data_IF_798789228322
#
_entry.id   IF_798789228322
#
_cell.length_a   1.000
_cell.length_b   1.000
_cell.length_c   1.000
_cell.angle_alpha   90.00
_cell.angle_beta   90.00
_cell.angle_gamma   90.00
#
_symmetry.space_group_name_H-M   'P 1'
#
loop_
_entity.id
_entity.type
_entity.pdbx_description
1 polymer ?
#
# COMPACT_ATOMS: atom_id res chain seq x y z
N UNK A 1 -1.52 -10.96 18.47
CA UNK A 1 -2.05 -10.40 17.20
C UNK A 1 -1.71 -9.00 16.94
N UNK A 2 -1.46 -8.17 15.97
CA UNK A 2 -1.82 -6.79 15.79
C UNK A 2 -2.83 -6.06 15.63
N UNK A 3 -3.74 -6.17 17.11
CA UNK A 3 -4.41 -4.99 17.96
C UNK A 3 -4.99 -4.42 16.42
N UNK A 4 -4.32 -3.53 16.19
CA UNK A 4 -4.50 -2.44 15.23
C UNK A 4 -4.70 -2.58 14.19
N UNK A 5 -4.21 -3.85 13.77
CA UNK A 5 -4.80 -4.19 12.08
C UNK A 5 -6.33 -4.74 12.17
N UNK A 6 -6.72 -5.52 13.25
CA UNK A 6 -7.91 -6.27 13.46
C UNK A 6 -8.71 -5.12 13.71
N UNK A 7 -8.73 -4.12 14.48
CA UNK A 7 -9.24 -2.86 14.42
C UNK A 7 -9.95 -1.99 13.19
N UNK A 8 -8.72 -2.35 12.30
CA UNK A 8 -9.18 -1.59 11.07
C UNK A 8 -9.91 -1.82 10.68
N UNK A 9 -9.75 -3.20 10.42
CA UNK A 9 -10.80 -4.23 9.76
C UNK A 9 -12.15 -4.43 10.24
N UNK A 10 -12.43 -3.60 11.27
CA UNK A 10 -13.80 -3.31 11.42
C UNK A 10 -14.95 -2.85 10.70
N UNK A 11 -16.00 -3.39 11.21
CA UNK A 11 -17.05 -2.27 10.95
C UNK A 11 -18.25 -2.22 11.31
N UNK A 12 -18.74 -1.08 11.87
CA UNK A 12 -19.24 -0.77 12.67
C UNK A 12 -18.98 -1.12 14.08
N UNK A 13 -17.88 -0.95 14.61
CA UNK A 13 -17.39 -1.77 15.73
C UNK A 13 -17.45 -3.58 16.05
N UNK A 14 -17.49 -4.05 14.77
CA UNK A 14 -17.78 -5.30 14.46
C UNK A 14 -16.43 -5.82 13.61
N UNK A 15 -16.16 -7.30 14.14
CA UNK A 15 -15.33 -7.78 13.19
C UNK A 15 -15.60 -9.26 12.29
N UNK A 16 -15.71 -8.97 11.11
CA UNK A 16 -16.58 -9.54 10.22
C UNK A 16 -15.68 -10.75 9.22
N UNK A 17 -14.37 -9.76 9.09
CA UNK A 17 -13.54 -10.95 8.34
C UNK A 17 -12.04 -10.35 9.39
N UNK A 18 -11.65 -11.74 8.86
CA UNK A 18 -10.01 -11.25 9.55
C UNK A 18 -8.89 -11.99 8.42
N UNK A 19 -8.37 -11.06 8.12
CA UNK A 19 -7.25 -11.21 7.03
C UNK A 19 -6.23 -12.30 7.35
N UNK A 20 -5.79 -12.88 6.64
CA UNK A 20 -5.11 -14.38 6.74
C UNK A 20 -3.38 -13.44 6.86
N UNK A 21 -3.02 -12.12 5.59
CA UNK A 21 -2.13 -11.26 6.00
C UNK A 21 -2.25 -10.03 5.36
N UNK A 22 -1.74 -9.26 5.55
CA UNK A 22 -1.96 -7.82 5.54
C UNK A 22 -0.33 -6.92 4.92
N UNK A 23 -0.13 -6.12 3.90
CA UNK A 23 0.53 -5.34 3.67
C UNK A 23 0.77 -3.53 3.87
N UNK A 24 1.40 -2.92 3.81
CA UNK A 24 1.37 -1.55 3.90
C UNK A 24 2.35 -0.93 2.86
N UNK A 25 2.07 0.11 2.20
CA UNK A 25 2.44 0.90 0.86
C UNK A 25 3.87 1.76 1.83
N UNK A 26 4.79 1.36 1.30
CA UNK A 26 6.08 2.33 1.17
C UNK A 26 6.56 2.78 0.60
N UNK A 27 7.45 4.16 0.46
CA UNK A 27 8.09 4.92 -0.20
C UNK A 27 9.67 5.02 0.16
N UNK A 28 10.11 5.33 -1.14
CA UNK A 28 11.78 5.93 -0.87
C UNK A 28 11.90 6.89 -1.80
N UNK A 29 12.46 7.76 -1.24
CA UNK A 29 13.05 8.86 -2.09
C UNK A 29 14.36 9.11 -2.43
N UNK A 30 14.54 9.60 -3.91
CA UNK A 30 15.83 9.56 -4.40
C UNK A 30 16.74 10.54 -3.34
N UNK A 31 18.01 10.15 -3.09
CA UNK A 31 18.74 10.62 -2.02
C UNK A 31 19.18 11.73 -2.32
N UNK A 32 19.75 11.78 -3.91
CA UNK A 32 20.48 12.90 -4.65
C UNK A 32 19.84 14.16 -5.16
N UNK A 33 18.30 14.03 -5.02
CA UNK A 33 16.96 15.23 -5.09
C UNK A 33 17.12 15.76 -3.38
N UNK A 34 17.06 14.89 -2.37
CA UNK A 34 16.71 15.07 -1.06
C UNK A 34 17.94 15.94 -0.45
N UNK A 35 19.16 15.36 -0.63
CA UNK A 35 20.05 16.16 -0.34
C UNK A 35 20.44 17.11 -0.96
N UNK A 36 20.17 17.56 -2.19
CA UNK A 36 20.35 19.21 -2.65
C UNK A 36 19.65 19.47 -2.27
N UNK A 37 17.94 19.30 -1.92
CA UNK A 37 16.79 20.02 -1.73
C UNK A 37 17.47 20.54 -0.16
N UNK A 38 18.10 19.57 0.67
CA UNK A 38 17.72 19.80 2.08
C UNK A 38 16.39 19.62 2.71
N UNK A 39 16.11 18.30 2.09
CA UNK A 39 14.61 17.99 2.40
C UNK A 39 14.61 16.92 3.45
N UNK A 40 14.14 17.72 4.67
CA UNK A 40 13.96 16.59 6.06
C UNK A 40 12.80 15.20 5.30
N UNK A 41 13.15 14.33 5.52
CA UNK A 41 12.47 13.28 4.87
C UNK A 41 11.59 12.77 6.16
N UNK A 42 10.44 13.09 5.90
CA UNK A 42 9.26 12.31 7.25
C UNK A 42 8.79 10.86 7.49
N UNK A 43 8.74 10.23 8.32
CA UNK A 43 8.05 8.74 8.57
C UNK A 43 6.84 8.34 7.40
N UNK A 44 6.09 9.47 7.19
CA UNK A 44 4.58 9.28 6.53
C UNK A 44 4.61 10.22 5.62
N UNK A 45 4.10 10.10 4.54
CA UNK A 45 3.86 11.07 3.45
C UNK A 45 2.50 10.73 2.84
N UNK A 46 1.46 11.62 2.58
CA UNK A 46 0.71 11.75 1.70
C UNK A 46 0.54 12.78 0.02
N UNK A 47 -0.15 12.28 -0.50
CA UNK A 47 -0.15 13.25 -1.82
C UNK A 47 0.02 14.18 -1.68
N UNK A 48 -0.20 15.72 -0.66
CA UNK A 48 0.29 16.59 -0.31
C UNK A 48 1.96 17.25 -0.45
N UNK A 49 2.39 16.26 0.72
CA UNK A 49 3.89 16.07 0.73
C UNK A 49 4.51 15.51 -0.39
N UNK A 50 3.86 14.72 -0.94
CA UNK A 50 4.62 14.21 -2.56
C UNK A 50 4.22 15.15 -3.80
N UNK A 51 3.56 15.75 -3.59
CA UNK A 51 2.98 16.77 -4.34
C UNK A 51 4.54 18.33 -4.28
N UNK A 52 4.74 18.70 -3.13
CA UNK A 52 5.21 19.63 -2.76
C UNK A 52 6.73 19.31 -2.77
N UNK A 53 6.54 18.07 -2.43
CA UNK A 53 8.32 17.64 -2.86
C UNK A 53 8.13 17.61 -4.51
N UNK A 54 7.65 16.92 -5.52
CA UNK A 54 7.70 16.96 -6.70
C UNK A 54 7.99 18.62 -7.59
N UNK A 55 7.37 19.33 -6.70
CA UNK A 55 7.53 21.17 -7.17
C UNK A 55 8.65 21.04 -6.85
N UNK A 56 9.18 20.95 -5.78
CA UNK A 56 10.74 21.50 -5.74
C UNK A 56 11.53 20.41 -6.24
N UNK A 57 11.51 19.36 -6.61
CA UNK A 57 12.28 18.49 -7.37
C UNK A 57 12.77 18.65 -8.68
N UNK A 58 11.48 18.98 -9.22
CA UNK A 58 11.25 19.23 -10.67
C UNK A 58 12.18 19.85 -11.70
N UNK A 59 12.34 21.34 -10.57
CA UNK A 59 13.85 22.10 -11.27
C UNK A 59 15.09 21.97 -11.31
N UNK A 60 15.40 20.94 -10.49
CA UNK A 60 16.29 20.16 -10.25
C UNK A 60 16.79 18.99 -11.44
N UNK A 61 15.62 18.34 -11.22
CA UNK A 61 15.60 16.95 -11.99
C UNK A 61 16.21 16.96 -13.61
N UNK A 62 16.78 15.54 -14.09
CA UNK A 62 17.13 15.16 -15.24
C UNK A 62 15.82 15.63 -15.95
N UNK A 63 16.48 15.62 -17.43
CA UNK A 63 15.22 15.67 -18.50
C UNK A 63 14.47 14.42 -18.94
N UNK A 64 15.12 13.72 -18.17
CA UNK A 64 14.06 12.46 -18.61
C UNK A 64 13.63 11.97 -17.02
N UNK A 65 13.40 12.60 -16.40
CA UNK A 65 12.38 13.00 -14.97
C UNK A 65 10.97 12.40 -14.82
N UNK A 66 11.30 10.94 -13.54
CA UNK A 66 9.74 10.43 -13.51
C UNK A 66 9.56 10.32 -12.23
N UNK A 67 8.02 9.99 -11.69
CA UNK A 67 8.01 10.29 -10.45
C UNK A 67 8.51 8.46 -9.49
N UNK A 68 7.84 7.71 -10.43
CA UNK A 68 7.82 6.34 -9.67
C UNK A 68 8.79 5.60 -10.54
N UNK A 69 9.55 4.16 -10.44
CA UNK A 69 10.42 3.69 -11.29
C UNK A 69 9.35 2.36 -11.57
N UNK A 70 8.39 2.34 -10.99
CA UNK A 70 7.46 1.63 -11.60
C UNK A 70 5.93 1.44 -11.47
N UNK A 71 5.61 3.00 -11.57
CA UNK A 71 4.45 3.63 -11.49
C UNK A 71 3.39 3.40 -10.85
N UNK A 72 3.63 1.96 -9.72
CA UNK A 72 2.88 1.38 -8.81
C UNK A 72 2.71 2.95 -8.04
N UNK A 73 3.08 4.36 -7.30
CA UNK A 73 2.60 5.14 -6.81
C UNK A 73 1.17 5.65 -7.52
N UNK A 74 0.47 5.28 -8.67
CA UNK A 74 -0.72 6.05 -9.63
C UNK A 74 -1.35 4.46 -9.33
N UNK A 75 -1.24 3.60 -8.83
CA UNK A 75 -2.32 2.39 -7.97
C UNK A 75 -2.84 2.45 -6.89
N UNK A 76 -1.58 2.98 -5.80
CA UNK A 76 -1.58 3.02 -4.74
C UNK A 76 -2.27 4.27 -3.81
N UNK A 77 -1.77 5.57 -4.39
CA UNK A 77 -2.11 6.83 -3.71
C UNK A 77 -4.14 6.72 -3.91
N UNK A 78 -5.00 6.34 -5.15
CA UNK A 78 -5.72 6.33 -5.40
C UNK A 78 -6.47 5.59 -4.43
N UNK A 79 -5.75 3.96 -4.36
CA UNK A 79 -6.57 2.97 -3.60
C UNK A 79 -6.35 3.33 -1.98
N UNK A 80 -5.42 4.13 -1.48
CA UNK A 80 -4.79 4.67 -0.17
C UNK A 80 -6.31 6.01 0.01
N UNK A 81 -6.10 6.96 -1.09
CA UNK A 81 -7.04 8.17 -0.80
C UNK A 81 -8.89 7.69 -0.96
N UNK A 82 -9.04 7.18 -2.08
CA UNK A 82 -10.96 6.45 -2.19
C UNK A 82 -11.49 6.18 -0.82
N UNK A 83 -10.97 5.36 -0.29
CA UNK A 83 -11.76 4.62 1.39
C UNK A 83 -11.46 6.29 2.02
N UNK A 84 -11.31 7.23 2.18
CA UNK A 84 -11.51 8.28 3.13
C UNK A 84 -13.16 8.90 2.41
N UNK A 85 -13.23 8.73 0.89
CA UNK A 85 -14.39 9.48 0.43
C UNK A 85 -15.71 8.41 0.12
N UNK A 86 -15.43 7.03 0.14
CA UNK A 86 -16.47 6.12 0.81
C UNK A 86 -16.68 5.48 1.86
N UNK A 87 -17.64 6.27 2.70
CA UNK A 87 -18.34 5.60 3.91
C UNK A 87 -19.54 4.57 3.74
N UNK A 88 -20.14 3.90 4.10
CA UNK A 88 -21.30 2.74 4.27
C UNK A 88 -22.54 3.64 3.34
N UNK A 89 -22.45 5.28 4.37
CA UNK A 89 -24.19 5.77 4.26
C UNK A 89 -23.78 7.29 3.26
N UNK A 90 -21.93 7.51 3.01
CA UNK A 90 -21.61 8.92 3.07
C UNK A 90 -20.56 8.49 1.64
N UNK A 91 -21.36 9.21 0.60
CA UNK A 91 -20.26 9.34 -0.96
C UNK A 91 -19.75 10.39 -0.88
N UNK A 92 -19.05 10.88 -0.81
CA UNK A 92 -18.21 12.32 -0.93
C UNK A 92 -16.99 12.61 -2.19
N UNK A 93 -17.12 11.71 -3.28
CA UNK A 93 -16.07 11.95 -4.24
C UNK A 93 -16.08 13.46 -5.06
N UNK A 94 -17.26 14.28 -5.07
CA UNK A 94 -17.27 15.56 -5.35
C UNK A 94 -16.75 16.89 -5.09
N UNK A 95 -16.48 16.16 -3.34
CA UNK A 95 -15.76 17.57 -2.56
C UNK A 95 -14.71 18.30 -3.28
N UNK A 96 -14.26 19.52 -2.98
CA UNK A 96 -13.10 20.15 -3.50
C UNK A 96 -11.67 19.42 -2.99
N UNK A 97 -11.71 19.31 -2.00
CA UNK A 97 -10.56 18.30 -1.08
C UNK A 97 -10.01 16.65 -2.33
N UNK A 98 -10.89 16.44 -2.91
CA UNK A 98 -11.04 15.24 -3.56
C UNK A 98 -10.86 15.82 -5.05
N UNK A 99 -11.29 16.36 -5.39
CA UNK A 99 -10.93 17.69 -6.65
C UNK A 99 -9.75 17.72 -6.46
N UNK A 100 -9.50 18.31 -5.88
CA UNK A 100 -7.65 19.04 -5.49
C UNK A 100 -6.78 17.42 -5.44
N UNK A 101 -7.23 16.05 -5.39
CA UNK A 101 -6.46 15.07 -5.10
C UNK A 101 -6.16 14.68 -6.41
N UNK A 102 -7.58 14.54 -7.10
CA UNK A 102 -7.53 13.99 -8.62
C UNK A 102 -6.10 15.08 -9.83
N UNK A 103 -6.44 16.76 -9.38
CA UNK A 103 -5.18 17.50 -9.83
C UNK A 103 -4.32 17.50 -10.06
N UNK A 104 -3.94 17.08 -8.38
CA UNK A 104 -2.03 16.73 -8.37
C UNK A 104 -1.76 15.42 -8.86
N UNK A 105 -2.55 14.19 -8.74
CA UNK A 105 -2.75 12.84 -9.69
C UNK A 105 -2.24 13.39 -10.76
N UNK A 106 -3.10 13.76 -11.61
CA UNK A 106 -3.32 14.30 -12.96
C UNK A 106 -2.01 14.83 -13.45
N UNK A 107 -1.58 15.73 -12.74
CA UNK A 107 -0.12 16.24 -13.21
C UNK A 107 1.39 15.28 -12.93
N UNK A 108 1.20 14.22 -11.87
CA UNK A 108 2.37 13.53 -11.09
C UNK A 108 1.95 12.81 -12.19
N UNK A 109 0.92 12.02 -12.87
CA UNK A 109 1.03 11.15 -13.68
C UNK A 109 1.34 11.52 -15.10
N UNK A 110 1.71 12.98 -15.79
CA UNK A 110 2.49 13.09 -16.82
C UNK A 110 3.54 12.85 -16.84
N UNK A 111 4.47 12.64 -15.75
CA UNK A 111 5.98 12.03 -14.98
C UNK A 111 5.96 10.61 -15.39
N UNK A 112 5.00 9.25 -15.37
CA UNK A 112 5.09 8.42 -15.98
C UNK A 112 6.42 7.81 -16.94
N UNK A 113 6.82 6.68 -16.04
CA UNK A 113 7.94 6.09 -17.48
C UNK A 113 7.25 5.31 -18.38
N UNK A 114 7.36 5.53 -19.51
CA UNK A 114 6.95 4.78 -20.90
C UNK A 114 6.92 3.49 -20.82
N UNK A 115 5.89 2.63 -21.08
CA UNK A 115 5.60 1.11 -20.62
C UNK A 115 7.04 0.67 -21.65
N UNK A 116 7.64 1.34 -23.07
CA UNK A 116 8.71 0.78 -23.64
C UNK A 116 9.78 0.75 -23.19
N UNK A 117 10.43 1.18 -22.06
CA UNK A 117 11.63 1.60 -21.93
C UNK A 117 12.13 0.18 -20.22
N UNK A 118 11.03 0.27 -19.67
CA UNK A 118 10.94 -0.61 -18.10
C UNK A 118 11.05 -2.42 -18.57
N UNK A 119 11.97 -3.07 -19.42
CA UNK A 119 11.97 -3.83 -18.69
C UNK A 119 12.59 -4.57 -16.94
N UNK A 120 11.33 -5.19 -16.55
CA UNK A 120 11.44 -5.65 -15.17
C UNK A 120 12.23 -6.07 -14.81
N UNK A 121 13.58 -6.07 -15.08
CA UNK A 121 14.90 -6.65 -15.33
C UNK A 121 16.29 -5.81 -14.39
N UNK A 122 16.13 -4.52 -14.41
CA UNK A 122 16.97 -3.46 -14.06
C UNK A 122 16.10 -2.30 -13.50
N UNK A 123 15.74 -2.58 -11.83
CA UNK A 123 15.89 -1.59 -11.06
C UNK A 123 17.41 -0.81 -10.97
N UNK A 124 17.48 -0.14 -11.79
CA UNK A 124 18.14 1.38 -12.25
C UNK A 124 17.88 2.05 -10.93
N UNK A 125 18.23 1.56 -9.63
CA UNK A 125 17.84 2.59 -8.16
C UNK A 125 18.62 3.90 -8.86
N UNK A 126 17.66 5.08 -8.46
CA UNK A 126 18.42 6.32 -8.17
C UNK A 126 19.38 6.88 -9.02
N UNK A 127 19.59 6.60 -9.86
CA UNK A 127 20.91 7.13 -10.61
C UNK A 127 20.85 8.50 -10.78
N UNK A 128 21.57 9.28 -10.76
CA UNK A 128 21.22 10.53 -10.76
C UNK A 128 20.02 11.15 -10.12
N UNK A 129 19.52 12.46 -10.92
CA UNK A 129 18.48 12.84 -10.56
C UNK A 129 16.65 12.44 -11.12
N UNK A 130 16.46 11.38 -12.42
CA UNK A 130 15.88 11.19 -12.60
C UNK A 130 14.55 10.49 -12.50
N UNK A 131 14.22 9.97 -11.12
CA UNK A 131 13.48 9.45 -10.91
C UNK A 131 13.54 10.14 -9.25
N UNK A 132 11.98 10.44 -9.00
CA UNK A 132 11.81 10.67 -7.33
C UNK A 132 11.95 9.94 -6.78
N UNK A 133 10.92 8.60 -6.58
CA UNK A 133 10.32 7.97 -5.55
C UNK A 133 10.60 6.34 -6.20
N UNK A 134 10.42 5.42 -5.05
CA UNK A 134 10.28 3.89 -5.42
C UNK A 134 9.08 3.53 -4.59
N UNK A 135 8.28 2.99 -5.01
CA UNK A 135 7.31 2.50 -4.21
C UNK A 135 7.16 1.18 -3.97
N UNK A 136 6.77 0.43 -2.67
CA UNK A 136 7.37 -1.04 -2.44
C UNK A 136 6.74 -1.09 -1.52
N UNK A 137 6.29 -2.51 -0.94
CA UNK A 137 5.46 -2.71 -0.30
C UNK A 137 6.46 -3.61 1.15
N UNK A 138 6.00 -3.29 2.48
CA UNK A 138 6.53 -4.51 3.15
C UNK A 138 6.31 -5.60 3.60
N UNK A 139 5.95 -6.54 2.23
CA UNK A 139 5.67 -8.03 1.91
C UNK A 139 7.42 -8.11 2.12
N UNK A 140 7.52 -9.05 2.74
CA UNK A 140 9.41 -9.72 2.65
C UNK A 140 9.41 -10.66 1.51
N UNK A 141 9.13 -10.05 0.22
CA UNK A 141 9.73 -10.28 -1.06
C UNK A 141 11.11 -9.87 -1.03
N UNK A 142 12.18 -11.12 -1.38
CA UNK A 142 13.15 -10.70 -1.23
C UNK A 142 14.35 -10.90 0.01
N UNK A 143 15.08 -9.63 -0.55
CA UNK A 143 16.03 -9.95 0.61
C UNK A 143 16.01 -8.73 1.82
N UNK A 144 14.86 -9.06 3.00
CA UNK A 144 14.32 -7.81 3.72
C UNK A 144 15.48 -7.10 4.23
N UNK A 145 16.90 -7.38 4.30
CA UNK A 145 18.21 -6.65 4.95
C UNK A 145 18.35 -5.04 4.50
N UNK A 146 17.88 -4.81 3.41
CA UNK A 146 17.89 -3.63 2.80
C UNK A 146 17.25 -3.01 3.02
N UNK A 147 15.98 -3.36 3.31
CA UNK A 147 14.49 -3.11 3.35
C UNK A 147 14.30 -1.62 4.22
N UNK A 148 14.65 -1.67 5.38
CA UNK A 148 15.03 -0.41 6.34
C UNK A 148 15.66 0.23 6.30
N UNK A 149 16.75 0.17 5.61
CA UNK A 149 18.18 0.88 5.45
C UNK A 149 18.35 1.76 4.72
N UNK A 150 18.70 3.10 5.28
CA UNK A 150 19.37 4.28 3.98
C UNK A 150 20.32 3.69 3.42
N UNK A 151 20.55 4.51 2.12
CA UNK A 151 21.26 3.67 1.46
C UNK A 151 22.32 4.95 0.66
N UNK A 152 23.29 4.92 0.08
CA UNK A 152 23.88 6.26 -0.73
C UNK A 152 23.12 6.89 -1.41
N UNK A 153 21.88 6.20 -2.10
CA UNK A 153 20.71 6.31 -3.09
C UNK A 153 19.44 6.52 -2.91
N UNK A 154 19.02 5.70 -1.42
CA UNK A 154 17.88 5.66 -1.12
C UNK A 154 17.53 5.96 0.76
N UNK A 155 16.76 7.26 0.53
CA UNK A 155 16.10 7.55 2.16
C UNK A 155 15.78 6.20 2.88
N UNK A 156 15.52 6.42 3.95
CA UNK A 156 14.62 5.25 4.78
C UNK A 156 13.25 5.07 3.97
N UNK A 157 12.45 4.35 4.50
CA UNK A 157 10.66 3.84 4.21
C UNK A 157 9.93 4.88 4.64
N UNK A 158 9.23 5.19 3.87
CA UNK A 158 8.02 6.69 4.24
C UNK A 158 6.66 5.46 4.20
N UNK A 159 5.94 5.35 4.79
CA UNK A 159 4.62 4.97 5.01
C UNK A 159 3.87 5.76 4.12
N UNK A 160 3.00 5.38 3.52
CA UNK A 160 1.94 5.63 2.26
C UNK A 160 0.65 6.09 3.37
N UNK A 161 0.15 7.46 3.50
CA UNK A 161 -1.21 7.99 4.21
C UNK A 161 -1.34 8.06 3.50
N UNK A 162 -3.28 8.45 3.72
CA UNK A 162 -4.62 9.26 2.93
C UNK A 162 -4.26 10.52 3.65
N UNK A 163 -4.38 12.08 2.99
CA UNK A 163 -5.29 12.85 3.47
C UNK A 163 -5.76 13.56 4.67
N UNK A 164 -6.54 12.25 5.39
CA UNK A 164 -7.55 11.72 6.45
C UNK A 164 -6.24 11.74 7.77
N UNK A 165 -4.99 11.59 7.23
CA UNK A 165 -4.06 10.84 7.92
C UNK A 165 -4.23 9.63 8.52
N UNK A 166 -4.50 8.55 7.51
CA UNK A 166 -4.96 7.29 8.08
C UNK A 166 -3.85 6.63 7.13
N UNK A 167 -3.00 5.63 7.62
CA UNK A 167 -2.30 4.30 7.28
C UNK A 167 -2.83 3.23 6.76
N UNK A 168 -3.70 2.89 5.21
CA UNK A 168 -4.26 1.86 5.10
C UNK A 168 -3.58 0.74 4.88
N UNK A 169 -3.98 -0.32 5.15
CA UNK A 169 -3.03 -1.95 4.74
C UNK A 169 -4.38 -2.54 3.98
N UNK A 170 -3.53 -3.21 2.66
CA UNK A 170 -3.78 -4.17 1.88
C UNK A 170 -3.97 -5.33 2.47
N UNK A 171 -5.14 -6.54 2.31
CA UNK A 171 -4.93 -7.99 2.35
C UNK A 171 -4.01 -8.75 1.70
N UNK A 172 -3.60 -10.00 2.37
CA UNK A 172 -3.19 -10.93 1.38
C UNK A 172 -3.36 -12.22 1.70
N UNK A 173 -3.63 -13.12 0.95
CA UNK A 173 -4.23 -14.62 0.92
C UNK A 173 -5.58 -13.95 0.99
N UNK A 174 -6.18 -14.48 1.74
CA UNK A 174 -7.90 -14.89 2.07
C UNK A 174 -8.55 -14.11 3.35
N UNK A 175 -9.87 -13.83 3.20
CA UNK A 175 -10.09 -13.56 4.75
C UNK A 175 -11.03 -14.67 4.81
N UNK A 176 -10.52 -14.96 6.21
CA UNK A 176 -11.62 -15.70 7.35
C UNK A 176 -13.25 -14.91 7.73
N UNK A 177 -14.17 -15.83 7.16
CA UNK A 177 -15.42 -15.31 7.51
C UNK A 177 -16.18 -16.31 8.27
N UNK A 178 -16.98 -15.94 9.01
CA UNK A 178 -18.13 -17.13 9.61
C UNK A 178 -19.27 -16.86 9.02
N UNK A 179 -20.16 -17.82 7.71
CA UNK A 179 -21.46 -17.40 7.37
C UNK A 179 -22.59 -17.42 8.59
N UNK A 180 -22.91 -16.41 8.56
CA UNK A 180 -24.41 -16.58 9.51
C UNK A 180 -25.42 -17.90 9.60
N UNK A 181 -25.46 -18.82 8.41
CA UNK A 181 -25.54 -20.06 8.12
C UNK A 181 -24.83 -21.07 8.61
N UNK A 182 -23.59 -20.55 9.41
CA UNK A 182 -23.20 -21.69 10.29
C UNK A 182 -23.75 -22.81 11.62
N UNK A 183 -23.89 -23.71 11.22
CA UNK A 183 -24.67 -24.44 12.15
C UNK A 183 -23.94 -24.86 13.53
N UNK A 184 -22.10 -25.08 13.08
CA UNK A 184 -21.51 -24.91 14.24
C UNK A 184 -20.47 -24.16 14.86
N UNK A 185 -20.83 -22.53 14.54
CA UNK A 185 -19.99 -21.18 15.28
C UNK A 185 -18.78 -21.50 15.78
N UNK A 186 -18.87 -22.35 16.85
CA UNK A 186 -17.85 -23.13 17.99
C UNK A 186 -16.62 -23.39 17.13
N UNK A 187 -17.09 -24.51 16.48
CA UNK A 187 -15.99 -25.35 15.90
C UNK A 187 -15.40 -24.81 14.82
N UNK A 188 -16.40 -23.72 13.69
CA UNK A 188 -16.07 -22.96 13.01
C UNK A 188 -14.98 -21.78 13.63
N UNK A 189 -15.25 -20.97 14.53
CA UNK A 189 -14.43 -20.12 15.08
C UNK A 189 -12.58 -20.90 15.69
N UNK A 190 -12.87 -22.29 16.29
CA UNK A 190 -11.84 -23.04 16.35
C UNK A 190 -10.95 -23.29 14.91
N UNK A 191 -11.33 -23.53 13.85
CA UNK A 191 -10.77 -23.92 12.81
C UNK A 191 -9.95 -22.29 11.81
N UNK A 192 -11.07 -21.13 11.85
CA UNK A 192 -10.32 -19.84 12.24
C UNK A 192 -8.85 -19.58 13.40
N UNK A 193 -9.00 -19.53 14.12
CA UNK A 193 -7.97 -19.55 15.22
C UNK A 193 -7.19 -20.37 14.78
N UNK A 194 -7.10 -21.96 14.20
CA UNK A 194 -5.99 -22.89 13.96
C UNK A 194 -5.28 -22.20 12.84
N UNK A 195 -5.91 -21.67 11.36
CA UNK A 195 -5.46 -20.96 10.35
C UNK A 195 -4.72 -19.61 10.48
N UNK A 196 -5.22 -18.87 11.69
CA UNK A 196 -4.00 -17.35 11.83
C UNK A 196 -3.42 -17.76 13.21
N UNK A 197 -3.20 -18.97 13.90
CA UNK A 197 -2.61 -19.32 14.99
C UNK A 197 -1.58 -19.67 14.64
N UNK A 198 -1.25 -21.06 14.18
CA UNK A 198 -0.27 -21.86 13.93
C UNK A 198 0.76 -21.91 12.91
N UNK A 199 1.76 -22.43 13.00
CA UNK A 199 2.61 -22.81 11.75
C UNK A 199 2.46 -23.65 10.28
N UNK A 200 2.05 -23.39 9.77
CA UNK A 200 1.26 -24.16 8.91
C UNK A 200 2.59 -24.85 8.22
N UNK A 201 2.66 -26.34 8.58
CA UNK A 201 3.45 -27.10 7.83
C UNK A 201 5.08 -27.24 7.60
N UNK A 202 6.08 -27.60 8.24
CA UNK A 202 7.10 -27.69 7.85
C UNK A 202 7.24 -29.10 6.66
N UNK A 203 6.99 -27.63 5.51
CA UNK A 203 7.36 -28.39 3.92
C UNK A 203 8.74 -28.77 4.33
N UNK A 204 9.14 -30.33 3.88
CA UNK A 204 10.55 -30.51 3.79
C UNK A 204 11.44 -30.34 2.45
N UNK A 205 10.19 -29.34 2.02
CA UNK A 205 11.28 -29.18 0.27
C UNK A 205 12.08 -28.14 0.19
N UNK A 206 13.33 -28.30 0.88
CA UNK A 206 14.12 -27.04 0.76
C UNK A 206 14.53 -26.33 -0.40
N UNK A 207 13.92 -26.84 -1.75
CA UNK A 207 14.46 -26.00 -2.80
C UNK A 207 13.33 -25.15 -3.46
N UNK A 208 12.29 -24.76 -3.03
CA UNK A 208 11.50 -23.74 -3.59
C UNK A 208 11.48 -22.37 -3.08
N UNK A 209 11.90 -21.46 -3.77
CA UNK A 209 12.48 -20.00 -3.10
C UNK A 209 11.08 -19.31 -3.39
N UNK A 210 10.09 -20.06 -3.03
CA UNK A 210 9.11 -19.17 -3.69
C UNK A 210 8.14 -18.30 -2.43
N UNK A 211 7.61 -17.29 -2.69
CA UNK A 211 6.82 -16.43 -1.48
C UNK A 211 5.98 -17.27 -0.69
N UNK A 212 5.09 -17.90 -1.72
CA UNK A 212 4.04 -19.21 -1.41
C UNK A 212 5.04 -19.97 -0.24
N UNK A 213 5.84 -20.45 0.21
CA UNK A 213 6.40 -21.00 1.05
C UNK A 213 6.75 -20.17 2.69
N UNK A 214 6.84 -19.01 2.29
CA UNK A 214 7.38 -18.66 3.53
C UNK A 214 6.25 -18.35 3.80
N UNK A 215 5.08 -17.90 3.40
CA UNK A 215 3.60 -17.70 3.52
C UNK A 215 2.83 -19.12 4.73
N UNK A 216 3.29 -20.41 4.02
CA UNK A 216 2.89 -21.31 4.56
C UNK A 216 3.62 -21.90 5.52
N UNK A 217 4.98 -21.55 5.41
CA UNK A 217 5.64 -22.22 6.92
C UNK A 217 4.95 -21.34 8.31
N UNK A 218 5.34 -20.24 8.06
CA UNK A 218 5.47 -19.54 9.00
C UNK A 218 3.78 -18.99 9.75
N UNK A 219 2.79 -19.54 8.69
CA UNK A 219 1.41 -18.79 9.38
C UNK A 219 1.02 -17.54 8.82
N UNK A 220 -0.06 -17.33 9.75
CA UNK A 220 -0.60 -16.15 9.59
C UNK A 220 0.50 -14.59 9.65
N UNK A 221 0.41 -13.79 9.05
CA UNK A 221 1.37 -13.11 9.34
C UNK A 221 0.61 -11.36 10.24
N UNK A 222 -0.72 -11.94 10.68
CA UNK A 222 -1.48 -11.03 11.70
C UNK A 222 -1.37 -11.65 13.00
N UNK A 223 -0.07 -12.85 13.15
CA UNK A 223 0.80 -13.14 14.69
C UNK A 223 1.91 -12.50 14.62
N UNK A 224 2.36 -11.59 15.94
CA UNK A 224 3.30 -11.09 15.82
C UNK A 224 4.57 -12.17 16.25
N UNK A 225 4.10 -13.03 15.96
CA UNK A 225 5.19 -13.93 16.56
C UNK A 225 5.97 -14.84 15.41
N UNK A 226 4.62 -15.21 14.75
CA UNK A 226 4.69 -15.57 13.38
C UNK A 226 5.86 -14.81 12.51
N UNK A 227 5.40 -13.58 12.30
CA UNK A 227 6.00 -12.30 12.01
C UNK A 227 7.64 -12.27 12.21
N UNK A 228 7.64 -12.09 13.42
CA UNK A 228 8.84 -12.11 14.15
C UNK A 228 9.99 -13.21 13.56
N UNK A 229 9.50 -14.43 13.54
CA UNK A 229 9.74 -15.80 13.04
C UNK A 229 10.38 -15.67 11.67
N UNK A 230 9.98 -14.60 10.72
CA UNK A 230 9.55 -14.96 9.28
C UNK A 230 10.75 -14.06 9.42
N UNK A 231 10.86 -12.64 9.60
CA UNK A 231 11.78 -11.64 10.00
C UNK A 231 12.98 -11.98 9.96
N UNK A 232 12.87 -12.83 11.06
CA UNK A 232 14.63 -13.12 12.04
C UNK A 232 15.10 -14.64 10.68
N UNK A 233 14.29 -15.48 9.94
CA UNK A 233 14.41 -16.30 9.30
C UNK A 233 15.44 -15.49 7.86
N UNK A 234 14.77 -14.20 7.61
CA UNK A 234 15.01 -14.00 6.53
C UNK A 234 16.09 -12.70 6.33
N UNK A 235 16.56 -12.25 7.75
CA UNK A 235 17.39 -11.62 8.06
C UNK A 235 18.22 -12.16 8.60
N UNK A 236 18.69 -13.06 8.65
CA UNK A 236 19.65 -14.29 9.10
C UNK A 236 20.00 -13.48 10.47
N UNK A 237 18.86 -13.28 11.35
CA UNK A 237 19.03 -12.77 12.72
C UNK A 237 19.26 -11.20 13.18
N UNK A 238 18.71 -10.41 12.27
CA UNK A 238 18.67 -8.98 12.40
C UNK A 238 17.38 -8.22 12.95
N UNK A 239 17.92 -8.15 14.97
CA UNK A 239 16.41 -8.03 15.44
C UNK A 239 16.32 -6.44 14.98
N UNK A 240 17.29 -5.60 14.83
CA UNK A 240 17.37 -4.61 14.63
C UNK A 240 15.65 -3.68 13.61
N UNK A 241 15.65 -5.11 12.53
CA UNK A 241 14.83 -4.51 11.00
C UNK A 241 13.54 -5.37 11.78
N UNK A 242 13.86 -5.93 12.31
CA UNK A 242 12.50 -6.67 13.03
C UNK A 242 11.97 -6.03 13.63
N UNK A 243 12.27 -4.82 14.64
CA UNK A 243 11.64 -3.70 15.63
C UNK A 243 11.33 -3.01 14.43
N UNK A 244 11.85 -2.53 13.67
CA UNK A 244 11.39 -1.50 12.77
C UNK A 244 10.65 -1.63 11.70
N UNK A 245 10.01 -3.13 11.29
CA UNK A 245 9.38 -3.74 11.05
C UNK A 245 8.42 -3.80 11.63
N UNK A 246 7.94 -4.27 12.80
CA UNK A 246 6.89 -3.81 13.65
C UNK A 246 6.12 -2.55 13.95
N UNK A 247 7.46 -1.68 13.81
CA UNK A 247 6.55 -0.49 14.43
C UNK A 247 6.05 0.49 13.30
N UNK A 248 6.91 0.04 11.91
CA UNK A 248 5.49 0.04 10.91
C UNK A 248 4.34 -0.09 10.74
N UNK A 249 4.26 -1.62 11.06
CA UNK A 249 3.00 -2.09 11.01
C UNK A 249 2.07 -1.61 12.53
N UNK A 250 2.77 -1.54 13.82
CA UNK A 250 2.11 -1.02 14.26
C UNK A 250 1.14 0.36 14.20
N UNK A 251 1.63 1.14 13.19
CA UNK A 251 1.25 2.57 12.76
C UNK A 251 -0.27 2.41 11.66
N UNK A 252 -0.22 1.25 11.07
CA UNK A 252 -1.52 0.75 10.28
C UNK A 252 -2.78 0.96 11.33
N UNK A 253 -3.70 2.09 10.30
CA UNK A 253 -4.83 2.84 11.08
C UNK A 253 -6.41 2.73 9.99
N UNK A 254 -6.23 1.77 9.00
CA UNK A 254 -7.11 1.67 8.07
C UNK A 254 -7.31 0.22 7.49
N UNK A 255 -8.12 -0.03 6.85
CA UNK A 255 -8.02 -0.86 5.98
C UNK A 255 -8.57 -0.05 4.39
N UNK A 256 -7.60 -0.64 3.33
CA UNK A 256 -7.49 0.01 2.12
C UNK A 256 -8.72 0.06 1.65
N UNK A 257 -9.07 0.40 0.79
CA UNK A 257 -10.54 0.30 -0.31
C UNK A 257 -10.78 -0.72 -1.00
N UNK A 258 -11.23 -1.65 -1.24
CA UNK A 258 -10.48 -2.57 -2.38
C UNK A 258 -12.15 -3.05 -2.31
N UNK A 259 -13.38 -2.78 -3.43
CA UNK A 259 -14.50 -3.60 -4.20
C UNK A 259 -13.75 -3.34 -5.49
N UNK A 260 -13.84 -4.62 -5.59
CA UNK A 260 -13.62 -5.15 -6.77
C UNK A 260 -14.36 -4.33 -8.18
N UNK A 261 -15.46 -4.72 -7.94
CA UNK A 261 -17.18 -3.96 -8.82
C UNK A 261 -16.74 -2.60 -9.09
N UNK A 262 -16.50 -1.57 -7.88
CA UNK A 262 -16.85 -0.19 -8.07
C UNK A 262 -15.37 0.22 -8.27
N UNK A 263 -14.51 -0.54 -8.13
CA UNK A 263 -12.59 -0.02 -8.58
C UNK A 263 -12.97 -0.26 -9.90
N UNK A 264 -13.02 -1.37 -10.23
CA UNK A 264 -12.89 -1.19 -12.11
C UNK A 264 -13.67 -0.36 -12.86
N UNK A 265 -15.71 0.31 -12.09
CA UNK A 265 -15.76 1.19 -12.49
C UNK A 265 -15.05 2.98 -12.29
N UNK A 266 -14.32 2.91 -11.62
CA UNK A 266 -13.63 4.24 -10.88
C UNK A 266 -12.74 4.26 -11.42
N UNK A 267 -11.29 3.45 -12.00
CA UNK A 267 -10.08 2.99 -12.90
C UNK A 267 -10.83 3.46 -14.14
N UNK A 268 -11.60 3.23 -14.65
CA UNK A 268 -11.84 3.76 -16.25
C UNK A 268 -12.15 5.25 -16.23
N UNK A 269 -12.48 5.69 -15.39
CA UNK A 269 -12.93 7.18 -15.40
C UNK A 269 -11.77 8.23 -14.88
N UNK A 270 -11.00 7.38 -13.87
CA UNK A 270 -9.69 8.08 -13.28
C UNK A 270 -8.61 8.20 -14.45
N UNK A 271 -8.63 6.68 -15.36
CA UNK A 271 -7.68 7.06 -16.61
C UNK A 271 -8.61 7.73 -17.65
N UNK A 272 -9.31 8.19 -18.03
CA UNK A 272 -9.55 9.25 -18.48
C UNK A 272 -9.37 10.52 -18.20
N UNK A 273 -9.61 10.72 -16.62
CA UNK A 273 -8.80 11.94 -16.40
C UNK A 273 -7.51 12.23 -16.50
N UNK A 274 -6.75 10.85 -15.68
CA UNK A 274 -5.11 11.14 -15.88
C UNK A 274 -4.98 11.29 -17.65
N UNK A 275 -5.67 11.06 -18.74
CA UNK A 275 -5.16 11.30 -19.85
C UNK A 275 -5.42 12.16 -20.29
N UNK A 276 -6.17 13.39 -19.66
CA UNK A 276 -6.55 14.63 -19.72
C UNK A 276 -7.99 14.70 -20.60
N UNK A 277 -8.93 13.77 -20.26
CA UNK A 277 -9.87 13.58 -21.70
C UNK A 277 -11.05 13.96 -20.64
N UNK A 278 -11.17 13.82 -19.54
CA UNK A 278 -12.34 15.04 -18.68
C UNK A 278 -11.23 15.78 -17.60
N UNK A 279 -12.12 16.59 -17.54
CA UNK A 279 -11.47 17.40 -15.94
C UNK A 279 -11.13 16.56 -14.85
N UNK A 280 -10.64 17.12 -13.64
CA UNK A 280 -11.07 16.45 -12.60
C UNK A 280 -12.23 16.43 -11.76
N UNK A 281 -12.64 17.83 -12.28
CA UNK A 281 -13.77 18.15 -11.63
C UNK A 281 -15.02 17.35 -12.27
N UNK A 282 -14.95 16.82 -13.45
CA UNK A 282 -15.79 15.94 -14.08
C UNK A 282 -15.42 14.89 -13.82
N UNK A 283 -14.74 14.08 -13.44
CA UNK A 283 -13.85 13.08 -13.44
C UNK A 283 -14.97 12.83 -11.70
N UNK A 284 -14.43 13.73 -11.00
CA UNK A 284 -14.70 13.73 -9.26
C UNK A 284 -16.32 13.79 -9.01
N UNK A 285 -17.07 14.43 -10.09
CA UNK A 285 -18.43 14.02 -10.11
C UNK A 285 -19.48 13.08 -10.96
N UNK A 286 -18.43 12.34 -12.11
CA UNK A 286 -18.71 10.80 -12.34
C UNK A 286 -18.69 9.63 -11.27
N UNK A 287 -17.34 9.69 -10.86
CA UNK A 287 -17.17 8.94 -9.38
C UNK A 287 -18.42 9.31 -8.56
N UNK A 288 -19.14 10.36 -7.83
CA UNK A 288 -19.68 10.37 -6.99
C UNK A 288 -21.03 9.67 -7.85
N UNK A 289 -21.54 10.14 -8.90
CA UNK A 289 -22.81 9.82 -9.48
C UNK A 289 -22.84 7.87 -9.38
N UNK A 290 -21.51 7.35 -9.78
CA UNK A 290 -21.17 6.23 -9.95
C UNK A 290 -21.04 5.40 -8.83
N UNK A 291 -20.53 5.89 -7.65
CA UNK A 291 -20.47 5.42 -6.19
C UNK A 291 -21.90 5.28 -5.60
N UNK A 292 -22.48 7.05 -5.32
CA UNK A 292 -24.02 6.55 -5.19
C UNK A 292 -24.80 5.35 -5.70
N UNK A 293 -24.98 5.12 -7.43
CA UNK A 293 -25.43 4.35 -7.20
C UNK A 293 -25.20 2.76 -6.85
N UNK A 294 -24.13 2.71 -6.55
CA UNK A 294 -23.14 1.51 -6.51
C UNK A 294 -23.78 1.07 -4.66
N UNK A 295 -23.65 1.78 -4.08
CA UNK A 295 -24.00 2.18 -2.84
C UNK A 295 -25.30 2.08 -2.67
N UNK A 296 -26.36 2.50 -3.31
CA UNK A 296 -27.94 2.00 -3.07
C UNK A 296 -28.02 0.58 -4.18
N UNK A 297 -27.96 0.34 -4.25
CA UNK A 297 -27.94 -1.16 -4.90
C UNK A 297 -28.44 -2.21 -3.97
#
# INVERSE_FOLDING_TARGET
>A
YYDNILRAAEVDGKLYQIPEGFYCVMLRLNRNITDELNYEVPDEMDINDLYELYQQAKPIADDDFTIDVQNNIYVFLPMTEDRAYLKKEEVNFDSENYVDFLRKMQELYQYQPSYATHAFTDIKSFSGKSVLLNTFTNLLEGSPSGMFEETDTATKPILLKSTDGKIPFWRIGEDFSMSSGCKDKALAWEFIKFCIGQKQFEFEDANSDSYYRNFFTYGSMLNKENTRQLVAYQLENDDDTAEKWEAYNEKVSAKAFRDLQLDSILTEIRNECMEQKITPEECAKLFQQRAELYVNE
#
